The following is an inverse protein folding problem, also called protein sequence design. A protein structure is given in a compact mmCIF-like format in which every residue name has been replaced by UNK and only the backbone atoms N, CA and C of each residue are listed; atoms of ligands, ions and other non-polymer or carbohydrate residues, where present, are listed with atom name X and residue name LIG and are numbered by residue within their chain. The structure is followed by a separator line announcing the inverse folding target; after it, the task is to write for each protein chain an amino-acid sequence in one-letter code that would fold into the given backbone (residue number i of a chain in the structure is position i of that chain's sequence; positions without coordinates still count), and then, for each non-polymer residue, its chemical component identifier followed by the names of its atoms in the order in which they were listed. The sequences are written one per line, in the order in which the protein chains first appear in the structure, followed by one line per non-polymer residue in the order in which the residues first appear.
data_IF_751673962181
#
_entry.id   IF_751673962181
#
_cell.length_a   1.000
_cell.length_b   1.000
_cell.length_c   1.000
_cell.angle_alpha   90.00
_cell.angle_beta   90.00
_cell.angle_gamma   90.00
#
_symmetry.space_group_name_H-M   'P 1'
#
loop_
_entity.id
_entity.type
_entity.pdbx_description
1 polymer ?
#
# COMPACT_ATOMS: atom_id res chain seq x y z
N UNK A 1 28.25 20.81 -1.99
CA UNK A 1 27.86 22.20 -1.77
C UNK A 1 27.80 22.25 -0.09
N UNK A 2 27.51 21.70 0.81
CA UNK A 2 27.29 22.31 2.14
C UNK A 2 28.59 22.75 2.78
N UNK A 3 29.64 21.88 2.80
CA UNK A 3 30.83 22.42 3.17
C UNK A 3 31.81 23.40 2.74
N UNK A 4 31.33 23.68 1.47
CA UNK A 4 31.83 24.37 0.33
C UNK A 4 31.47 25.96 0.75
N UNK A 5 30.37 25.91 1.30
CA UNK A 5 29.17 26.77 1.56
C UNK A 5 29.17 27.66 3.26
N UNK A 6 30.05 26.68 4.10
CA UNK A 6 30.08 26.88 5.63
C UNK A 6 31.00 28.21 5.72
N UNK A 7 30.64 28.44 6.29
CA UNK A 7 31.32 29.86 6.80
C UNK A 7 32.74 29.78 7.86
N UNK A 8 34.01 30.40 7.50
CA UNK A 8 35.03 29.69 7.93
C UNK A 8 34.89 29.31 9.68
N UNK A 9 33.88 29.76 9.79
CA UNK A 9 33.86 29.44 11.86
C UNK A 9 32.79 27.87 12.46
N UNK A 10 32.43 27.64 10.78
CA UNK A 10 31.61 26.63 10.98
C UNK A 10 31.47 25.16 10.40
N UNK A 11 31.74 24.09 11.59
CA UNK A 11 32.00 23.12 10.90
C UNK A 11 30.25 22.50 10.05
N UNK A 12 30.55 22.20 9.56
CA UNK A 12 29.04 21.49 8.17
C UNK A 12 29.66 19.92 8.08
N UNK A 13 28.96 18.93 8.13
CA UNK A 13 28.44 17.95 7.98
C UNK A 13 27.24 16.97 7.67
N UNK A 14 27.05 16.26 6.32
CA UNK A 14 25.79 15.98 6.08
C UNK A 14 25.70 14.54 6.22
N UNK A 15 24.74 13.69 7.04
CA UNK A 15 24.72 12.41 6.89
C UNK A 15 23.20 12.29 6.32
N UNK A 16 23.46 10.76 5.70
CA UNK A 16 21.82 10.50 4.90
C UNK A 16 21.06 9.07 6.00
N UNK A 17 20.09 9.84 7.17
CA UNK A 17 19.65 8.73 7.57
C UNK A 17 18.50 8.16 7.01
N UNK A 18 17.81 8.02 6.59
CA UNK A 18 16.55 7.46 5.68
C UNK A 18 16.28 7.42 4.52
N UNK A 19 16.73 6.29 3.43
CA UNK A 19 16.74 6.07 1.75
C UNK A 19 16.23 4.87 1.26
N UNK A 20 15.19 5.15 0.86
CA UNK A 20 14.32 3.71 0.07
C UNK A 20 14.25 3.45 -1.51
N UNK A 21 14.12 2.88 -2.17
CA UNK A 21 14.18 2.55 -3.62
C UNK A 21 12.18 3.46 -3.72
N UNK A 22 11.99 3.80 -4.56
CA UNK A 22 10.66 4.15 -5.21
C UNK A 22 9.78 2.13 -5.29
N UNK A 23 8.68 2.06 -5.01
CA UNK A 23 7.98 1.08 -5.22
C UNK A 23 6.87 1.64 -6.33
N UNK A 24 6.84 0.07 -7.20
CA UNK A 24 5.35 0.43 -8.38
C UNK A 24 5.06 -1.02 -8.34
N UNK A 25 3.94 -1.16 -8.73
CA UNK A 25 3.34 -2.32 -8.08
C UNK A 25 2.14 -2.75 -9.33
N UNK A 26 2.74 -3.75 -10.08
CA UNK A 26 1.55 -4.60 -11.40
C UNK A 26 0.39 -4.39 -10.47
N UNK A 27 -0.94 -4.00 -10.90
CA UNK A 27 -2.54 -4.48 -10.47
C UNK A 27 -3.17 -5.54 -11.20
N UNK A 28 -2.01 -5.89 -12.67
CA UNK A 28 -2.64 -7.39 -12.82
C UNK A 28 -2.98 -8.68 -12.62
N UNK A 29 -2.70 -8.76 -11.50
CA UNK A 29 -2.93 -9.83 -10.45
C UNK A 29 -3.90 -10.39 -10.45
N UNK A 30 -4.57 -11.04 -10.02
CA UNK A 30 -6.18 -11.81 -9.63
C UNK A 30 -6.32 -11.28 -8.73
N UNK A 31 -5.45 -11.63 -7.69
CA UNK A 31 -6.20 -10.78 -6.22
C UNK A 31 -5.93 -9.31 -6.04
N UNK A 32 -6.14 -8.56 -6.91
CA UNK A 32 -6.31 -6.90 -6.81
C UNK A 32 -7.99 -7.29 -7.16
N UNK A 33 -8.54 -8.45 -8.26
CA UNK A 33 -10.17 -8.11 -8.68
C UNK A 33 -10.86 -8.86 -7.26
N UNK A 34 -10.27 -9.86 -6.43
CA UNK A 34 -11.18 -10.32 -5.20
C UNK A 34 -11.02 -9.09 -4.42
N UNK A 35 -9.81 -8.17 -4.15
CA UNK A 35 -10.18 -7.17 -3.18
C UNK A 35 -11.17 -6.09 -3.67
N UNK A 36 -11.10 -5.89 -4.82
CA UNK A 36 -12.70 -4.91 -5.57
C UNK A 36 -13.13 -5.41 -5.61
N UNK A 37 -13.48 -6.57 -5.92
CA UNK A 37 -14.85 -7.32 -5.65
C UNK A 37 -15.37 -6.88 -4.29
N UNK A 38 -14.18 -7.40 -2.94
CA UNK A 38 -14.51 -7.03 -1.77
C UNK A 38 -15.07 -5.82 -1.19
N UNK A 39 -14.47 -5.32 -1.82
CA UNK A 39 -15.09 -3.56 -1.36
C UNK A 39 -16.50 -3.14 -2.49
N UNK A 40 -16.33 -3.43 -3.54
CA UNK A 40 -17.85 -3.71 -3.81
C UNK A 40 -19.05 -4.31 -3.15
N UNK A 41 -18.68 -5.43 -2.54
CA UNK A 41 -19.57 -5.91 -1.68
C UNK A 41 -19.81 -5.37 -0.07
N UNK A 42 -18.78 -4.74 0.56
CA UNK A 42 -19.21 -4.04 1.69
C UNK A 42 -19.90 -2.61 1.60
N UNK A 43 -19.07 -2.06 0.64
CA UNK A 43 -19.01 -0.40 0.65
C UNK A 43 -20.14 0.21 -0.47
N UNK A 44 -20.11 -0.82 -1.87
CA UNK A 44 -21.34 -0.62 -2.65
C UNK A 44 -20.20 0.34 -3.81
N UNK A 45 -18.62 -0.09 -3.32
CA UNK A 45 -17.97 1.28 -4.83
C UNK A 45 -16.42 -0.06 -4.64
N UNK A 46 -16.04 0.21 -5.77
CA UNK A 46 -15.31 -0.75 -6.47
C UNK A 46 -13.55 0.07 -6.24
N UNK A 47 -12.54 -0.22 -6.01
CA UNK A 47 -11.25 0.17 -6.21
C UNK A 47 -10.74 0.78 -7.16
N UNK A 48 -9.92 1.80 -6.55
CA UNK A 48 -9.31 2.24 -7.85
C UNK A 48 -7.70 2.70 -7.98
N UNK A 49 -7.08 1.97 -8.71
CA UNK A 49 -5.59 1.96 -8.74
C UNK A 49 -5.04 3.43 -8.74
N UNK A 50 -3.91 3.68 -7.18
CA UNK A 50 -3.90 4.92 -6.80
C UNK A 50 -2.41 4.74 -6.97
N UNK A 51 -1.21 6.09 -6.99
CA UNK A 51 0.15 6.28 -6.96
C UNK A 51 -0.11 7.08 -5.27
N UNK A 52 0.73 6.86 -4.44
CA UNK A 52 0.80 7.93 -3.32
C UNK A 52 2.77 8.66 -3.45
N UNK A 53 2.86 9.88 -2.32
CA UNK A 53 3.65 10.48 -2.17
C UNK A 53 4.72 9.93 -0.87
N UNK A 54 4.18 9.39 -0.36
CA UNK A 54 4.26 8.67 1.21
C UNK A 54 5.59 7.23 0.90
N UNK A 55 6.15 7.05 1.99
CA UNK A 55 7.47 6.02 1.45
C UNK A 55 7.28 5.13 2.59
N UNK A 56 6.98 3.37 2.06
CA UNK A 56 7.27 2.86 3.21
C UNK A 56 8.44 1.77 2.26
N UNK A 57 9.22 1.41 2.52
CA UNK A 57 10.94 0.79 2.73
C UNK A 57 10.58 -0.13 2.17
N UNK A 58 9.92 -1.21 2.86
CA UNK A 58 10.01 -2.72 2.67
C UNK A 58 9.46 -3.31 1.68
N UNK A 59 8.44 -2.89 0.71
CA UNK A 59 7.53 -2.26 -0.07
C UNK A 59 8.28 -2.81 -1.51
N UNK A 60 9.70 -1.79 -1.91
CA UNK A 60 9.85 -2.60 -3.24
C UNK A 60 11.30 -3.91 -2.61
N UNK A 61 11.97 -4.49 -1.37
CA UNK A 61 12.05 -5.28 -1.01
C UNK A 61 11.48 -6.35 -1.26
N UNK A 62 9.76 -6.48 -0.81
CA UNK A 62 9.04 -7.67 -1.14
C UNK A 62 8.05 -8.27 -2.27
N UNK A 63 8.43 -6.65 -3.49
CA UNK A 63 8.31 -6.78 -4.75
C UNK A 63 9.42 -7.89 -5.12
N UNK A 64 10.82 -8.37 -4.99
CA UNK A 64 11.76 -8.89 -5.24
C UNK A 64 11.33 -10.30 -4.85
N UNK A 65 10.00 -10.62 -3.79
CA UNK A 65 9.81 -11.73 -3.58
C UNK A 65 9.36 -13.30 -4.40
N UNK A 66 8.56 -12.45 -5.85
CA UNK A 66 8.01 -13.33 -6.56
C UNK A 66 6.39 -13.34 -6.30
N UNK A 67 6.13 -12.93 -4.83
CA UNK A 67 4.60 -12.85 -4.34
C UNK A 67 3.99 -11.55 -4.85
N UNK A 68 2.44 -11.38 -4.88
CA UNK A 68 2.24 -10.33 -5.63
C UNK A 68 2.21 -9.20 -4.33
N UNK A 69 1.87 -7.80 -4.50
CA UNK A 69 2.15 -6.83 -3.40
C UNK A 69 1.37 -6.26 -3.29
N UNK A 70 0.29 -6.25 -2.21
CA UNK A 70 -0.92 -5.26 -2.53
C UNK A 70 -0.53 -4.40 -1.59
N UNK A 71 -0.43 -2.68 -1.72
CA UNK A 71 -0.80 -1.56 -1.12
C UNK A 71 -2.23 -1.28 -1.29
N UNK A 72 -2.72 -1.46 0.15
CA UNK A 72 -4.15 -1.14 0.25
C UNK A 72 -4.32 -1.09 1.93
N UNK A 73 -5.37 -0.17 1.94
CA UNK A 73 -5.74 0.41 3.30
C UNK A 73 -7.22 1.08 3.33
N UNK A 74 -7.78 1.34 4.81
CA UNK A 74 -9.10 1.93 4.79
C UNK A 74 -8.99 3.70 5.03
N UNK A 75 -7.50 4.09 4.99
CA UNK A 75 -7.29 6.00 5.29
C UNK A 75 -8.32 6.44 4.49
N UNK A 76 -8.40 7.63 4.64
CA UNK A 76 -9.39 8.52 4.40
C UNK A 76 -8.95 9.49 3.99
N UNK A 77 -8.78 10.54 2.79
CA UNK A 77 -8.19 11.66 2.52
C UNK A 77 -7.89 12.68 3.81
N UNK A 78 -8.72 13.22 5.16
CA UNK A 78 -9.00 13.65 6.00
C UNK A 78 -8.45 12.93 7.40
N UNK A 79 -7.60 11.83 7.43
CA UNK A 79 -7.33 11.50 8.36
C UNK A 79 -5.92 12.58 9.18
N UNK A 80 -5.52 12.99 8.02
CA UNK A 80 -4.35 13.40 9.09
C UNK A 80 -3.53 12.43 9.50
N UNK A 81 -2.93 11.94 8.87
CA UNK A 81 -1.57 11.31 9.15
C UNK A 81 -0.29 11.96 9.39
N UNK A 82 0.04 11.59 10.90
CA UNK A 82 1.02 12.61 11.18
C UNK A 82 0.98 14.42 11.15
N UNK A 83 -0.37 14.43 11.94
CA UNK A 83 -0.53 16.08 11.69
C UNK A 83 -1.47 16.07 13.06
N UNK A 84 -2.18 17.40 13.34
CA UNK A 84 -2.69 17.36 14.45
C UNK A 84 -4.35 16.84 14.11
N UNK A 85 -5.19 16.83 15.03
CA UNK A 85 -6.15 16.01 14.70
C UNK A 85 -6.33 14.91 13.63
N UNK A 86 -5.24 13.89 14.14
CA UNK A 86 -5.44 12.94 13.07
C UNK A 86 -6.44 11.87 13.68
N UNK A 87 -6.96 11.07 12.80
CA UNK A 87 -8.63 10.34 13.42
C UNK A 87 -8.88 9.03 12.61
N UNK A 88 -9.69 8.36 13.16
CA UNK A 88 -9.82 7.01 12.26
C UNK A 88 -11.48 7.23 12.57
N UNK A 89 -12.20 7.20 11.06
CA UNK A 89 -13.53 7.05 11.42
C UNK A 89 -14.10 5.77 11.84
N UNK A 90 -14.86 5.70 12.67
CA UNK A 90 -15.15 4.39 12.97
C UNK A 90 -16.04 3.44 12.13
N UNK A 91 -16.74 4.33 11.24
CA UNK A 91 -17.85 3.16 9.97
C UNK A 91 -16.53 2.63 9.13
N UNK A 92 -15.26 3.32 8.87
CA UNK A 92 -14.22 3.16 7.71
C UNK A 92 -13.32 1.86 8.68
N UNK A 93 -13.48 1.95 10.12
CA UNK A 93 -12.75 0.92 10.78
C UNK A 93 -13.10 -0.18 10.67
N UNK A 94 -14.80 -0.58 10.74
CA UNK A 94 -15.56 -1.61 10.90
C UNK A 94 -15.69 -1.90 9.35
N UNK A 95 -16.04 -1.06 8.54
CA UNK A 95 -16.09 -1.58 7.34
C UNK A 95 -14.84 -2.33 6.47
N UNK A 96 -13.41 -1.67 6.84
CA UNK A 96 -12.06 -2.49 6.92
C UNK A 96 -12.32 -4.02 7.47
N UNK A 97 -12.82 -3.87 7.79
CA UNK A 97 -12.42 -5.44 8.97
C UNK A 97 -13.57 -6.09 8.10
N UNK A 98 -14.66 -5.82 7.76
CA UNK A 98 -15.68 -6.67 6.88
C UNK A 98 -14.82 -6.57 5.42
N UNK A 99 -14.77 -5.78 5.03
CA UNK A 99 -13.53 -6.01 3.70
C UNK A 99 -12.51 -6.51 3.31
N UNK A 100 -11.56 -7.09 4.73
CA UNK A 100 -10.36 -7.28 4.27
C UNK A 100 -10.90 -8.60 4.97
N UNK A 101 -11.85 -9.37 5.95
CA UNK A 101 -12.78 -10.56 6.09
C UNK A 101 -13.50 -10.81 4.65
N UNK A 102 -14.30 -10.31 4.10
CA UNK A 102 -14.41 -10.63 2.71
C UNK A 102 -13.44 -10.86 1.67
N UNK A 103 -12.73 -10.06 1.58
CA UNK A 103 -11.37 -10.83 0.71
C UNK A 103 -10.91 -11.94 0.92
N UNK A 104 -10.79 -12.33 2.06
CA UNK A 104 -10.16 -13.55 2.33
C UNK A 104 -10.80 -14.71 2.42
N UNK A 105 -12.14 -14.30 2.49
CA UNK A 105 -13.01 -15.81 1.95
C UNK A 105 -12.62 -15.51 1.20
N UNK A 106 -13.45 -14.73 -0.13
CA UNK A 106 -12.76 -15.03 -1.40
C UNK A 106 -11.78 -15.79 -1.99
N UNK A 107 -10.89 -15.30 -1.34
CA UNK A 107 -9.07 -15.75 -1.27
C UNK A 107 -9.16 -17.06 -1.58
N UNK A 108 -10.09 -17.66 -0.49
CA UNK A 108 -9.88 -18.82 0.09
C UNK A 108 -10.95 -20.01 -0.66
N UNK A 109 -11.79 -18.99 -1.30
CA UNK A 109 -13.53 -19.84 -2.63
C UNK A 109 -12.41 -19.98 -3.55
N UNK A 110 -12.12 -18.97 -3.89
CA UNK A 110 -11.48 -19.29 -5.41
C UNK A 110 -9.87 -19.14 -5.87
N UNK A 111 -9.32 -18.98 -4.61
CA UNK A 111 -7.92 -18.70 -5.06
C UNK A 111 -7.02 -18.02 -5.94
N UNK A 112 -6.03 -17.94 -6.12
CA UNK A 112 -5.76 -16.63 -7.23
C UNK A 112 -4.99 -17.39 -8.73
N UNK A 113 -5.03 -18.53 -8.63
CA UNK A 113 -4.71 -19.36 -10.05
C UNK A 113 -5.68 -19.01 -11.63
N UNK A 114 -4.70 -18.05 -11.89
CA UNK A 114 -5.20 -17.77 -13.69
C UNK A 114 -5.58 -19.35 -13.70
N UNK A 115 -6.56 -19.82 -14.33
CA UNK A 115 -6.76 -20.88 -15.67
C UNK A 115 -5.50 -21.51 -15.73
N UNK A 116 -4.84 -22.90 -15.15
CA UNK A 116 -4.57 -24.19 -15.03
C UNK A 116 -5.05 -24.83 -16.23
N UNK A 117 -5.41 -23.65 -17.35
CA UNK A 117 -5.99 -24.90 -18.77
C UNK A 117 -5.01 -25.68 -19.14
N UNK A 118 -4.38 -27.11 -18.63
CA UNK A 118 -3.50 -27.97 -18.65
C UNK A 118 -3.81 -29.33 -18.09
N UNK A 119 -4.73 -29.91 -19.28
CA UNK A 119 -4.88 -31.40 -18.86
C UNK A 119 -3.52 -32.10 -18.15
N UNK A 120 -3.92 -32.91 -17.30
CA UNK A 120 -3.08 -34.17 -17.03
C UNK A 120 -4.16 -35.56 -16.95
#
# INVERSE_FOLDING_TARGET
AVKRLAPAYVQASVTFLHGADPATVEVTHPAFGLLDQAFREVVGRGTVPARAGGSIPVVPALGKSGAPVILTGIGLPDDRLHAPNEKLDLKQLWDGIRVFRRFYELLRERGVEGNRGGKA
#
